data_IF_900300237461
#
_entry.id   IF_900300237461
#
_cell.length_a   1.000
_cell.length_b   1.000
_cell.length_c   1.000
_cell.angle_alpha   90.00
_cell.angle_beta   90.00
_cell.angle_gamma   90.00
#
_symmetry.space_group_name_H-M   'P 1'
#
loop_
_entity.id
_entity.type
_entity.pdbx_description
1 polymer ?
#
# COMPACT_ATOMS: atom_id res chain seq x y z
N UNK A 1 -13.39 -24.69 -9.58
CA UNK A 1 -13.48 -23.47 -10.63
C UNK A 1 -12.69 -22.14 -11.29
N UNK A 2 -11.25 -22.37 -11.51
CA UNK A 2 -10.50 -20.73 -11.07
C UNK A 2 -11.13 -19.69 -11.23
N UNK A 3 -11.27 -18.83 -10.56
CA UNK A 3 -12.21 -17.62 -10.77
C UNK A 3 -10.95 -16.97 -11.65
N UNK A 4 -10.30 -17.17 -12.92
CA UNK A 4 -9.69 -16.52 -13.64
C UNK A 4 -9.71 -14.31 -13.78
N UNK A 5 -8.96 -13.99 -12.58
CA UNK A 5 -8.79 -12.60 -13.03
C UNK A 5 -8.94 -12.05 -14.50
N UNK A 6 -10.17 -11.73 -14.61
CA UNK A 6 -10.51 -10.66 -15.81
C UNK A 6 -9.64 -9.67 -15.46
N UNK A 7 -9.13 -8.77 -16.85
CA UNK A 7 -8.92 -7.36 -16.09
C UNK A 7 -9.84 -6.73 -16.81
N UNK A 8 -10.14 -6.06 -15.38
CA UNK A 8 -11.52 -5.26 -15.21
C UNK A 8 -11.06 -4.16 -14.62
N UNK A 9 -11.08 -2.94 -15.54
CA UNK A 9 -10.65 -1.62 -15.51
C UNK A 9 -11.69 -1.10 -14.15
N UNK A 10 -11.31 -0.47 -13.06
CA UNK A 10 -12.20 -0.05 -12.13
C UNK A 10 -13.12 1.00 -13.03
N UNK A 11 -14.05 1.36 -12.79
CA UNK A 11 -14.82 2.66 -12.87
C UNK A 11 -14.72 3.61 -12.37
N UNK A 12 -13.99 4.54 -12.19
CA UNK A 12 -13.60 5.75 -11.75
C UNK A 12 -14.82 6.88 -11.19
N UNK A 13 -15.61 6.63 -12.04
CA UNK A 13 -16.93 7.41 -11.97
C UNK A 13 -18.28 6.80 -10.88
N UNK A 14 -18.19 5.04 -10.51
CA UNK A 14 -18.56 4.23 -9.38
C UNK A 14 -18.10 4.83 -7.86
N UNK A 15 -16.99 4.44 -8.15
CA UNK A 15 -16.26 4.81 -7.23
C UNK A 15 -16.42 6.40 -6.35
N UNK A 16 -16.92 7.71 -6.90
CA UNK A 16 -17.16 8.86 -6.66
C UNK A 16 -18.53 8.95 -5.95
N UNK A 17 -19.54 8.45 -6.97
CA UNK A 17 -20.81 8.48 -5.74
C UNK A 17 -21.19 7.63 -4.84
N UNK A 18 -20.00 6.86 -4.35
CA UNK A 18 -20.17 5.79 -2.78
C UNK A 18 -19.64 6.70 -1.75
N UNK A 19 -18.17 7.25 -2.23
CA UNK A 19 -17.95 8.07 -1.27
C UNK A 19 -18.53 9.51 -0.74
N UNK A 20 -19.25 9.43 -0.11
CA UNK A 20 -19.96 10.77 0.61
C UNK A 20 -19.61 10.89 1.91
N UNK A 21 -18.44 10.68 2.25
CA UNK A 21 -17.65 10.85 3.83
C UNK A 21 -16.54 9.54 3.88
N UNK A 22 -15.65 9.74 3.99
CA UNK A 22 -14.37 8.71 3.94
C UNK A 22 -15.28 7.53 4.90
N UNK A 23 -14.52 6.42 4.46
CA UNK A 23 -15.28 4.81 4.90
C UNK A 23 -14.83 4.68 6.52
N UNK A 24 -13.62 5.80 6.96
CA UNK A 24 -12.93 5.63 8.59
C UNK A 24 -14.38 5.83 9.43
N UNK A 25 -15.20 6.61 9.25
CA UNK A 25 -16.49 7.43 9.84
C UNK A 25 -17.58 6.33 9.37
N UNK A 26 -17.75 5.63 8.50
CA UNK A 26 -18.96 5.04 7.96
C UNK A 26 -18.91 3.78 8.48
N UNK A 27 -20.62 3.28 8.92
CA UNK A 27 -20.74 1.74 9.49
C UNK A 27 -20.57 1.19 8.17
N UNK A 28 -20.21 -0.34 8.63
CA UNK A 28 -20.23 -1.26 7.72
C UNK A 28 -21.43 -2.60 8.09
N UNK A 29 -22.40 -2.32 7.02
CA UNK A 29 -23.25 -3.28 7.58
C UNK A 29 -22.48 -4.65 7.14
N UNK A 30 -22.99 -5.71 8.49
CA UNK A 30 -22.25 -6.86 8.31
C UNK A 30 -23.58 -7.55 8.84
N UNK A 31 -24.08 -8.83 8.60
CA UNK A 31 -25.31 -9.05 8.39
C UNK A 31 -26.94 -7.79 9.00
N UNK A 32 -26.97 -8.30 10.00
CA UNK A 32 -27.63 -7.57 10.83
C UNK A 32 -27.67 -6.15 11.41
N UNK A 33 -26.55 -5.79 11.53
CA UNK A 33 -25.77 -4.97 12.46
C UNK A 33 -24.73 -4.43 11.85
N UNK A 34 -24.79 -2.45 11.98
CA UNK A 34 -24.00 -2.07 11.97
C UNK A 34 -22.94 -1.71 12.37
N UNK A 35 -21.13 -1.92 12.02
CA UNK A 35 -20.47 -1.34 12.71
C UNK A 35 -18.93 -0.67 12.40
N UNK A 36 -18.72 0.23 13.32
CA UNK A 36 -17.59 0.83 12.92
C UNK A 36 -16.45 0.29 11.84
N UNK A 37 -16.61 0.84 10.75
CA UNK A 37 -15.17 0.37 9.65
C UNK A 37 -13.71 -0.47 10.61
N UNK A 38 -13.29 0.88 11.67
CA UNK A 38 -12.04 0.12 12.46
C UNK A 38 -12.30 -1.72 12.86
N UNK A 39 -14.07 -1.41 13.77
CA UNK A 39 -14.17 -2.87 13.97
C UNK A 39 -14.19 -3.95 12.62
N UNK A 40 -14.90 -3.66 11.86
CA UNK A 40 -14.90 -4.50 10.79
C UNK A 40 -13.83 -5.41 10.41
N UNK A 41 -12.49 -4.27 9.77
CA UNK A 41 -11.19 -4.45 9.46
C UNK A 41 -10.99 -5.43 10.74
N UNK A 42 -10.62 -4.79 12.08
CA UNK A 42 -9.99 -5.69 12.93
C UNK A 42 -10.59 -7.26 13.11
N UNK A 43 -11.89 -7.36 13.18
CA UNK A 43 -12.62 -8.62 13.12
C UNK A 43 -12.16 -9.86 11.63
N UNK A 44 -12.04 -8.87 10.20
CA UNK A 44 -11.67 -9.88 9.24
C UNK A 44 -10.17 -9.83 9.25
N UNK A 45 -9.38 -9.02 9.99
CA UNK A 45 -7.97 -9.64 10.03
C UNK A 45 -7.87 -11.03 11.45
N UNK A 46 -8.80 -10.67 11.67
CA UNK A 46 -8.81 -11.97 13.25
C UNK A 46 -9.58 -13.48 12.60
N UNK A 47 -10.48 -13.39 11.77
CA UNK A 47 -11.08 -14.38 10.99
C UNK A 47 -10.19 -14.98 9.94
N UNK A 48 -9.52 -14.08 9.11
CA UNK A 48 -8.13 -14.30 8.17
C UNK A 48 -7.32 -15.36 9.05
N UNK A 49 -6.76 -15.10 10.27
CA UNK A 49 -5.75 -15.71 11.10
C UNK A 49 -6.29 -17.65 10.77
N UNK A 50 -7.70 -17.81 10.74
CA UNK A 50 -8.64 -19.37 11.02
C UNK A 50 -8.20 -20.19 9.33
N UNK A 51 -8.36 -19.10 8.69
CA UNK A 51 -7.82 -19.51 7.15
C UNK A 51 -6.86 -20.36 6.91
N UNK A 52 -6.83 -21.75 6.75
CA UNK A 52 -5.22 -22.32 6.02
C UNK A 52 -5.40 -22.36 4.78
N UNK A 53 -4.53 -21.33 3.88
CA UNK A 53 -4.62 -21.67 2.40
C UNK A 53 -3.59 -22.92 2.42
N UNK A 54 -2.65 -22.93 2.90
CA UNK A 54 -1.85 -24.76 2.50
C UNK A 54 -2.97 -25.65 1.92
N UNK A 55 -3.42 -25.66 2.96
CA UNK A 55 -4.38 -27.00 3.20
C UNK A 55 -5.91 -27.07 2.17
N UNK A 56 -6.22 -25.44 1.66
CA UNK A 56 -7.12 -25.12 1.03
C UNK A 56 -6.96 -24.60 -0.88
N UNK A 57 -6.66 -25.54 -1.74
CA UNK A 57 -5.88 -25.35 -2.81
C UNK A 57 -7.03 -23.98 -3.52
N UNK A 58 -8.37 -23.95 -3.04
CA UNK A 58 -8.92 -23.17 -3.88
C UNK A 58 -9.16 -21.59 -3.44
N UNK A 59 -8.20 -21.50 -2.48
CA UNK A 59 -8.20 -20.30 -1.85
C UNK A 59 -6.32 -19.64 -1.96
N UNK A 60 -5.57 -20.76 -2.84
CA UNK A 60 -4.06 -20.90 -2.54
C UNK A 60 -4.43 -19.19 -3.65
N UNK A 61 -3.44 -18.41 -4.13
CA UNK A 61 -2.72 -17.86 -4.76
C UNK A 61 -1.09 -18.00 -4.75
N UNK A 62 -0.52 -18.22 -5.77
CA UNK A 62 0.63 -18.44 -6.03
C UNK A 62 1.41 -16.97 -5.71
N UNK A 63 2.41 -17.28 -5.22
CA UNK A 63 3.55 -15.60 -4.86
C UNK A 63 3.00 -15.04 -6.46
N UNK A 64 3.72 -15.44 -7.11
CA UNK A 64 3.56 -14.18 -8.81
C UNK A 64 1.89 -13.98 -8.48
N UNK A 65 1.08 -14.18 -8.74
CA UNK A 65 -0.18 -13.84 -8.57
C UNK A 65 -0.28 -12.71 -7.56
N UNK A 66 0.34 -13.26 -6.27
CA UNK A 66 -0.38 -12.18 -5.32
C UNK A 66 0.94 -11.33 -5.48
N UNK A 67 2.43 -10.75 -6.04
CA UNK A 67 2.93 -9.85 -6.42
C UNK A 67 2.26 -9.11 -7.74
N UNK A 68 1.52 -9.65 -8.62
CA UNK A 68 0.65 -9.20 -9.60
C UNK A 68 -0.51 -8.15 -9.01
N UNK A 69 -1.22 -8.90 -8.10
CA UNK A 69 -2.12 -8.01 -7.60
C UNK A 69 -1.55 -6.96 -6.74
N UNK A 70 -0.53 -7.19 -6.08
CA UNK A 70 -0.19 -5.90 -5.11
C UNK A 70 0.26 -5.01 -6.30
N UNK A 71 0.73 -4.94 -7.35
CA UNK A 71 1.20 -4.03 -8.22
C UNK A 71 -0.40 -3.72 -8.86
N UNK A 72 -1.33 -4.27 -9.34
CA UNK A 72 -2.49 -3.96 -9.99
C UNK A 72 -2.97 -2.74 -8.30
N UNK A 73 -2.85 -3.20 -7.35
CA UNK A 73 -3.87 -2.52 -6.50
C UNK A 73 -2.96 -1.27 -5.84
N UNK A 74 -1.63 -1.07 -5.88
CA UNK A 74 -0.80 0.07 -6.07
C UNK A 74 -0.98 1.09 -7.24
N UNK A 75 -1.21 0.53 -8.53
CA UNK A 75 -1.47 1.20 -10.05
C UNK A 75 -2.79 1.70 -9.81
N UNK A 76 -4.17 1.22 -9.34
CA UNK A 76 -5.36 1.68 -9.24
C UNK A 76 -5.27 2.61 -8.11
N UNK A 77 -5.15 2.14 -6.80
CA UNK A 77 -4.35 3.46 -5.50
C UNK A 77 -4.35 4.49 -6.29
N UNK A 78 -3.39 5.01 -7.08
CA UNK A 78 -2.12 6.16 -7.44
C UNK A 78 -3.34 6.65 -8.50
N UNK A 79 -3.79 6.16 -9.10
CA UNK A 79 -5.33 6.79 -10.19
C UNK A 79 -6.24 7.31 -9.15
N UNK A 80 -6.45 6.64 -8.20
CA UNK A 80 -7.91 7.16 -7.28
C UNK A 80 -7.37 8.24 -6.55
N UNK A 81 -6.35 8.06 -6.17
CA UNK A 81 -5.51 9.23 -5.43
C UNK A 81 -5.22 10.65 -6.18
N UNK A 82 -5.02 10.75 -7.31
CA UNK A 82 -5.16 11.75 -8.17
C UNK A 82 -6.14 12.26 -8.46
N UNK A 83 -7.32 11.41 -8.70
CA UNK A 83 -9.03 12.00 -8.35
C UNK A 83 -9.10 12.50 -7.32
N UNK A 84 -8.97 11.93 -6.11
CA UNK A 84 -9.01 12.43 -5.06
C UNK A 84 -8.33 13.98 -4.89
N UNK A 85 -7.23 14.35 -4.85
CA UNK A 85 -6.77 15.46 -5.19
C UNK A 85 -7.14 16.53 -5.60
N UNK A 86 -7.75 16.24 -7.12
CA UNK A 86 -8.37 17.12 -7.80
C UNK A 86 -9.53 17.92 -7.04
N UNK A 87 -10.17 16.57 -6.14
CA UNK A 87 -11.16 17.23 -5.86
C UNK A 87 -11.40 17.58 -4.06
N UNK A 88 -9.87 17.55 -3.72
CA UNK A 88 -9.77 17.89 -2.53
C UNK A 88 -10.46 16.89 -1.73
N UNK A 89 -10.73 15.48 -1.96
CA UNK A 89 -11.05 14.97 -1.55
C UNK A 89 -9.69 14.26 -0.24
N UNK A 90 -9.74 13.74 0.50
CA UNK A 90 -9.06 12.83 2.00
C UNK A 90 -8.71 11.77 1.19
N UNK A 91 -6.98 11.56 1.07
CA UNK A 91 -7.13 10.25 0.80
C UNK A 91 -7.31 8.64 1.71
N UNK A 92 -8.17 7.96 1.20
CA UNK A 92 -8.23 6.56 1.72
C UNK A 92 -6.68 5.80 2.26
N UNK A 93 -6.65 5.35 3.33
CA UNK A 93 -5.55 4.12 3.64
C UNK A 93 -5.47 2.96 2.66
N UNK A 94 -4.82 1.92 2.49
CA UNK A 94 -4.80 0.71 2.19
C UNK A 94 -6.24 -0.11 2.25
N UNK A 95 -6.27 -0.05 3.17
CA UNK A 95 -7.48 -1.35 3.95
C UNK A 95 -8.63 -0.38 2.90
N UNK A 96 -9.06 0.70 3.63
CA UNK A 96 -10.25 1.20 3.00
C UNK A 96 -10.20 0.96 1.64
N UNK A 97 -9.34 1.79 0.92
CA UNK A 97 -9.14 1.07 -0.33
C UNK A 97 -9.54 -0.19 -1.22
N UNK A 98 -9.02 -0.96 -0.79
CA UNK A 98 -8.99 -2.29 -1.13
C UNK A 98 -10.59 -2.66 -0.80
N UNK A 99 -10.90 -2.15 0.44
CA UNK A 99 -12.62 -2.23 0.97
C UNK A 99 -13.73 -2.02 -0.17
N UNK A 100 -13.51 -0.87 -0.40
CA UNK A 100 -13.86 0.12 -2.10
C UNK A 100 -13.72 -0.89 -3.14
N UNK A 101 -12.90 -1.27 -3.22
CA UNK A 101 -12.28 -1.18 -5.09
C UNK A 101 -13.32 -3.10 -4.82
N UNK A 102 -12.66 -3.51 -3.91
CA UNK A 102 -13.50 -5.22 -4.24
C UNK A 102 -15.26 -5.17 -3.89
N UNK A 103 -15.98 -4.34 -3.33
CA UNK A 103 -17.25 -3.99 -3.15
C UNK A 103 -17.74 -3.49 -4.49
N UNK A 104 -17.07 -2.15 -5.24
CA UNK A 104 -17.38 -2.11 -6.50
C UNK A 104 -17.16 -3.34 -7.30
N UNK A 105 -15.55 -4.25 -7.24
CA UNK A 105 -15.65 -5.07 -8.48
C UNK A 105 -16.84 -5.95 -8.08
N UNK A 106 -17.31 -6.43 -6.54
CA UNK A 106 -18.18 -7.77 -6.71
C UNK A 106 -19.71 -7.43 -6.43
N UNK A 107 -19.70 -5.92 -6.14
CA UNK A 107 -21.21 -5.29 -5.65
C UNK A 107 -21.96 -5.87 -4.80
N UNK A 108 -21.38 -6.96 -3.78
CA UNK A 108 -21.81 -7.55 -2.63
C UNK A 108 -20.93 -7.55 -1.76
N UNK A 109 -21.11 -7.33 -0.54
CA UNK A 109 -20.14 -6.74 0.79
C UNK A 109 -20.44 -8.24 1.14
N UNK A 110 -21.04 -9.71 1.27
CA UNK A 110 -20.28 -10.85 1.97
C UNK A 110 -19.21 -11.14 1.03
N UNK A 111 -19.55 -10.85 -0.33
CA UNK A 111 -18.41 -11.62 -1.04
C UNK A 111 -17.07 -10.81 -1.04
N UNK A 112 -17.32 -9.26 -1.04
CA UNK A 112 -15.98 -8.61 -0.66
C UNK A 112 -15.19 -8.73 0.57
N UNK A 113 -16.03 -9.19 1.50
CA UNK A 113 -15.37 -9.34 2.61
C UNK A 113 -14.67 -10.67 2.10
N UNK A 114 -15.28 -11.82 1.67
CA UNK A 114 -14.48 -13.58 1.70
C UNK A 114 -13.18 -12.89 0.69
N UNK A 115 -13.34 -12.14 -0.32
CA UNK A 115 -12.55 -12.08 -0.94
C UNK A 115 -11.04 -11.29 -0.20
N UNK A 116 -11.42 -10.38 0.78
CA UNK A 116 -10.28 -9.36 1.31
C UNK A 116 -9.82 -10.70 2.32
N UNK A 117 -10.67 -11.52 3.04
CA UNK A 117 -9.93 -12.43 4.00
C UNK A 117 -9.34 -13.79 3.14
N UNK A 118 -9.35 -13.65 2.18
CA UNK A 118 -8.69 -14.56 1.25
C UNK A 118 -7.16 -14.07 0.49
N UNK A 119 -7.08 -12.35 0.66
CA UNK A 119 -6.36 -11.70 0.42
C UNK A 119 -5.38 -11.39 1.44
N UNK A 120 -5.94 -11.45 2.68
CA UNK A 120 -5.01 -11.00 3.91
C UNK A 120 -4.06 -12.09 4.07
N UNK A 121 -5.33 -13.85 4.30
CA UNK A 121 -4.57 -14.77 4.57
C UNK A 121 -3.21 -14.94 3.30
N UNK A 122 -3.26 -14.53 2.34
CA UNK A 122 -2.68 -15.31 1.06
C UNK A 122 -1.12 -14.51 1.54
N UNK A 123 -1.40 -13.05 1.64
CA UNK A 123 -0.03 -11.82 1.83
C UNK A 123 0.74 -12.71 3.30
N UNK A 124 -0.22 -13.03 4.44
CA UNK A 124 0.60 -13.88 5.36
C UNK A 124 1.56 -15.08 4.96
N UNK A 125 0.92 -15.73 4.06
CA UNK A 125 1.89 -16.85 3.77
C UNK A 125 3.24 -16.28 3.23
N UNK A 126 2.90 -15.04 2.32
CA UNK A 126 4.37 -14.85 1.52
C UNK A 126 5.35 -13.75 2.40
N UNK A 127 4.68 -13.15 3.38
CA UNK A 127 5.10 -11.84 4.08
C UNK A 127 6.68 -12.25 4.60
N UNK A 128 7.01 -13.79 4.69
CA UNK A 128 8.81 -13.98 5.04
C UNK A 128 9.28 -14.44 4.16
N UNK A 129 8.48 -14.29 3.00
CA UNK A 129 9.63 -14.73 2.16
C UNK A 129 9.57 -13.56 0.71
N UNK A 130 8.62 -12.52 0.91
CA UNK A 130 8.63 -11.18 0.30
C UNK A 130 9.10 -9.85 0.75
N UNK A 131 9.76 -9.51 0.42
CA UNK A 131 9.75 -8.13 0.86
C UNK A 131 8.80 -7.07 0.45
N UNK A 132 8.45 -7.15 -0.66
CA UNK A 132 6.71 -6.36 -1.64
C UNK A 132 5.63 -6.73 -0.49
N UNK A 133 5.59 -7.89 -0.54
CA UNK A 133 4.67 -8.87 0.24
C UNK A 133 4.83 -7.95 1.59
N UNK A 134 5.47 -7.86 2.51
CA UNK A 134 5.91 -7.77 4.15
C UNK A 134 5.67 -6.08 3.85
N UNK A 135 5.71 -5.26 2.92
CA UNK A 135 5.35 -3.97 2.97
C UNK A 135 4.15 -3.89 2.74
N UNK A 136 3.37 -4.33 1.48
CA UNK A 136 2.04 -4.45 1.26
C UNK A 136 1.28 -4.95 2.97
N UNK A 137 1.53 -5.87 3.69
CA UNK A 137 1.20 -6.51 4.74
C UNK A 137 0.94 -5.06 5.77
N UNK A 138 2.08 -3.76 5.62
CA UNK A 138 2.44 -3.25 6.76
C UNK A 138 1.61 -2.28 6.42
N UNK A 139 0.79 -2.24 5.19
CA UNK A 139 0.23 -1.20 4.79
C UNK A 139 -1.20 -1.11 5.24
N UNK A 140 -1.32 -2.73 4.97
CA UNK A 140 -3.05 -3.28 5.31
C UNK A 140 -3.23 -3.36 6.63
N UNK A 141 -1.84 -2.87 7.61
CA UNK A 141 -1.98 -3.14 9.28
C UNK A 141 -2.03 -4.79 9.66
N UNK A 142 -2.05 -5.57 9.01
CA UNK A 142 -2.15 -6.73 9.38
C UNK A 142 -1.06 -7.07 10.71
N UNK A 143 -0.34 -6.49 11.05
CA UNK A 143 0.89 -6.32 12.37
C UNK A 143 0.64 -4.88 12.40
N UNK A 144 -0.52 -4.97 13.55
CA UNK A 144 -0.93 -4.16 14.30
C UNK A 144 0.21 -2.86 14.83
N UNK A 145 0.96 -3.64 15.44
CA UNK A 145 1.74 -2.58 16.34
C UNK A 145 2.76 -1.60 15.97
N UNK A 146 3.00 -1.82 14.75
CA UNK A 146 3.14 -0.70 14.13
C UNK A 146 2.78 -0.04 12.99
N UNK A 147 1.67 0.47 12.89
CA UNK A 147 0.45 0.85 11.97
C UNK A 147 1.28 1.94 10.64
N UNK A 148 1.32 2.18 9.53
CA UNK A 148 2.21 2.72 8.82
C UNK A 148 1.29 4.16 8.63
N UNK A 149 1.30 5.39 8.89
CA UNK A 149 0.64 6.44 8.93
C UNK A 149 0.13 6.43 6.94
N UNK A 150 -1.00 7.10 6.52
CA UNK A 150 -1.38 7.28 5.11
C UNK A 150 -0.55 8.02 4.20
N UNK A 151 0.20 8.88 4.48
CA UNK A 151 1.14 9.54 3.93
C UNK A 151 2.50 8.81 3.67
N UNK A 152 3.02 8.01 4.33
CA UNK A 152 3.70 6.74 3.91
C UNK A 152 3.47 5.91 3.17
N UNK A 153 2.14 5.63 2.92
CA UNK A 153 1.97 4.94 1.44
C UNK A 153 2.19 5.86 0.65
N UNK A 154 1.36 7.25 0.79
CA UNK A 154 1.58 8.78 -0.52
C UNK A 154 3.26 8.31 -0.82
N UNK A 155 4.19 8.81 0.25
CA UNK A 155 5.29 8.98 -0.19
C UNK A 155 5.66 7.50 -0.58
N UNK A 156 5.31 6.14 -0.57
CA UNK A 156 6.14 5.01 -1.13
C UNK A 156 5.04 4.47 -2.83
N UNK A 157 4.38 5.10 -2.99
CA UNK A 157 3.72 5.34 -4.24
C UNK A 157 4.24 6.34 -4.99
N UNK A 158 4.80 7.39 -4.22
CA UNK A 158 5.06 8.55 -5.25
C UNK A 158 6.72 7.93 -5.39
N UNK A 159 7.14 7.76 -4.69
CA UNK A 159 8.69 6.84 -5.28
C UNK A 159 8.63 6.11 -5.87
N UNK A 160 7.66 4.92 -5.98
CA UNK A 160 7.41 4.02 -7.23
C UNK A 160 6.96 4.25 -8.62
N UNK A 161 6.11 6.00 -8.53
CA UNK A 161 6.08 6.18 -9.69
C UNK A 161 7.04 7.29 -10.68
N UNK A 162 7.99 7.81 -9.64
CA UNK A 162 9.05 8.21 -9.57
C UNK A 162 10.29 7.59 -10.36
N UNK A 163 10.38 6.30 -10.07
CA UNK A 163 11.56 5.32 -10.44
C UNK A 163 11.08 4.73 -11.49
N UNK A 164 9.52 4.40 -11.89
CA UNK A 164 8.99 3.73 -12.86
C UNK A 164 8.93 4.88 -14.38
N UNK A 165 9.30 6.28 -14.03
CA UNK A 165 8.50 6.94 -15.26
C UNK A 165 7.46 6.93 -15.51
N UNK A 166 6.51 6.71 -14.51
CA UNK A 166 4.49 6.16 -15.13
C UNK A 166 4.47 5.36 -15.87
N UNK A 167 5.54 4.20 -15.87
CA UNK A 167 5.26 3.42 -16.85
C UNK A 167 4.03 1.98 -15.90
N UNK A 168 3.37 1.72 -16.66
CA UNK A 168 2.08 0.59 -15.96
C UNK A 168 2.34 -0.27 -16.84
N UNK A 169 2.71 -1.93 -15.87
CA UNK A 169 2.67 -1.73 -14.21
C UNK A 169 3.65 -1.51 -13.89
N UNK A 170 3.26 -0.93 -12.53
CA UNK A 170 4.78 -0.30 -11.73
C UNK A 170 5.60 -1.34 -11.11
N UNK A 171 5.11 -2.24 -10.55
CA UNK A 171 5.64 -3.34 -10.35
C UNK A 171 5.88 -4.69 -10.87
N UNK A 172 6.45 -5.28 -11.80
CA UNK A 172 6.21 -6.58 -12.47
C UNK A 172 6.09 -7.64 -11.38
N UNK A 173 5.54 -9.00 -11.54
CA UNK A 173 4.96 -9.83 -11.02
C UNK A 173 6.58 -10.89 -9.99
N UNK A 174 7.52 -10.28 -10.04
CA UNK A 174 8.67 -10.68 -8.90
C UNK A 174 9.54 -9.96 -8.60
N UNK A 175 10.42 -10.34 -7.24
CA UNK A 175 11.21 -9.62 -6.59
C UNK A 175 12.66 -9.19 -7.33
N UNK A 176 13.41 -8.60 -6.50
CA UNK A 176 14.55 -8.13 -6.91
C UNK A 176 14.86 -7.33 -7.85
N UNK A 177 14.37 -6.23 -8.27
CA UNK A 177 14.21 -5.67 -9.08
C UNK A 177 15.30 -4.55 -8.75
N UNK A 178 16.10 -4.27 -9.77
CA UNK A 178 17.23 -3.52 -9.64
C UNK A 178 16.85 -2.10 -10.19
N UNK A 179 17.64 -1.02 -9.33
CA UNK A 179 17.57 0.02 -9.98
C UNK A 179 18.53 0.77 -9.99
N UNK A 180 19.05 2.09 -10.77
CA UNK A 180 20.15 2.05 -11.16
C UNK A 180 20.52 3.62 -9.92
N UNK A 181 21.52 3.69 -9.00
CA UNK A 181 21.50 4.64 -7.98
C UNK A 181 21.59 6.04 -8.06
N UNK A 182 21.89 6.26 -9.58
CA UNK A 182 21.74 7.59 -9.76
C UNK A 182 20.29 7.99 -10.04
N UNK A 183 19.10 7.02 -10.31
CA UNK A 183 18.01 7.43 -10.30
C UNK A 183 17.59 7.38 -8.86
N UNK A 184 17.65 6.27 -8.17
CA UNK A 184 17.35 6.13 -7.10
C UNK A 184 17.95 7.44 -6.14
N UNK A 185 19.04 8.09 -5.97
CA UNK A 185 19.16 9.53 -5.32
C UNK A 185 18.75 10.08 -5.82
N UNK A 186 18.03 10.67 -6.88
CA UNK A 186 16.96 11.92 -7.67
C UNK A 186 15.46 11.24 -7.03
N UNK A 187 15.29 10.29 -6.94
CA UNK A 187 14.08 10.15 -6.03
C UNK A 187 13.89 10.40 -4.87
N UNK A 188 15.13 10.18 -4.14
CA UNK A 188 15.21 10.79 -2.68
C UNK A 188 15.45 11.70 -3.02
N UNK A 189 16.11 12.94 -3.47
CA UNK A 189 16.22 14.18 -3.21
C UNK A 189 14.65 15.20 -3.35
N UNK A 190 13.81 14.03 -4.60
CA UNK A 190 12.46 14.53 -4.64
C UNK A 190 12.02 14.25 -3.52
N UNK A 191 11.53 12.99 -2.99
CA UNK A 191 10.46 12.38 -1.98
C UNK A 191 11.09 13.59 -1.10
N UNK A 192 12.20 13.97 -0.24
CA UNK A 192 12.53 14.51 0.88
C UNK A 192 12.88 16.17 0.56
N UNK A 193 12.42 16.36 -0.40
CA UNK A 193 12.48 17.79 -0.87
C UNK A 193 12.54 18.93 0.16
N UNK A 194 11.55 18.58 0.57
CA UNK A 194 11.20 19.52 2.24
C UNK A 194 11.64 19.01 3.30
N UNK A 195 12.75 18.24 3.53
CA UNK A 195 13.63 17.80 4.57
C UNK A 195 15.29 19.09 4.37
N UNK A 196 15.20 19.43 5.63
CA UNK A 196 16.60 20.51 5.64
C UNK A 196 17.81 19.30 4.96
N UNK A 197 18.87 19.97 4.52
CA UNK A 197 19.96 19.49 3.72
C UNK A 197 20.40 18.76 4.30
N UNK A 198 20.46 18.99 5.75
CA UNK A 198 21.96 18.16 6.40
C UNK A 198 20.86 16.69 6.42
N UNK A 199 19.82 16.61 6.82
CA UNK A 199 18.81 14.94 6.85
C UNK A 199 19.11 14.83 5.43
N UNK A 200 18.74 15.62 4.29
CA UNK A 200 18.56 14.75 2.87
C UNK A 200 20.58 14.64 2.18
N UNK A 201 20.80 14.59 2.82
CA UNK A 201 22.21 14.46 2.78
C UNK A 201 22.53 12.65 3.54
N UNK A 202 22.28 12.70 4.83
CA UNK A 202 22.62 11.74 5.80
C UNK A 202 21.83 10.82 4.91
N UNK A 203 20.47 10.85 4.75
CA UNK A 203 19.38 9.90 4.24
C UNK A 203 20.50 9.36 2.98
N UNK A 204 21.06 10.34 1.70
CA UNK A 204 21.38 9.61 0.90
C UNK A 204 22.61 8.93 0.88
N UNK A 205 23.55 8.92 2.04
CA UNK A 205 24.51 8.45 2.29
C UNK A 205 24.21 7.07 3.06
N UNK A 206 22.91 7.27 3.50
CA UNK A 206 22.73 5.71 4.13
C UNK A 206 21.94 4.97 3.18
N UNK A 207 21.33 5.60 1.67
CA UNK A 207 21.45 4.85 1.21
C UNK A 207 21.99 4.23 0.12
N UNK A 208 23.51 4.91 -0.26
CA UNK A 208 24.44 4.52 -0.48
C UNK A 208 25.11 3.57 -0.36
N UNK A 209 25.18 3.24 1.15
CA UNK A 209 25.54 1.96 1.99
C UNK A 209 25.08 0.69 1.43
N UNK A 210 23.41 1.19 0.67
CA UNK A 210 22.63 -0.06 0.27
C UNK A 210 22.92 -0.30 -1.11
N UNK A 211 23.73 0.29 -1.91
CA UNK A 211 24.24 0.06 -3.19
C UNK A 211 24.94 -0.83 -3.66
N UNK A 212 24.33 -2.00 -4.58
CA UNK A 212 25.66 -3.24 -4.57
C UNK A 212 26.08 -2.92 -6.12
N UNK A 213 27.25 -2.65 -6.24
CA UNK A 213 28.27 -2.15 -7.73
C UNK A 213 27.41 -0.77 -7.88
N UNK A 214 26.29 -0.45 -9.24
CA UNK A 214 25.98 0.38 -9.64
C UNK A 214 23.94 0.36 -9.33
N UNK A 215 23.60 -0.38 -8.53
CA UNK A 215 22.51 -0.76 -8.04
C UNK A 215 21.61 -0.90 -6.97
N UNK A 216 20.75 -0.59 -6.65
CA UNK A 216 20.01 -0.65 -5.72
C UNK A 216 18.51 -1.42 -5.97
N UNK A 217 18.42 -2.53 -4.70
CA UNK A 217 16.96 -3.42 -5.09
C UNK A 217 15.80 -2.43 -4.91
N UNK A 218 14.77 -2.28 -5.38
CA UNK A 218 13.65 -1.54 -5.73
C UNK A 218 13.10 -1.61 -4.05
N UNK A 219 12.49 -3.02 -3.49
CA UNK A 219 12.00 -3.24 -2.41
C UNK A 219 12.73 -2.50 -1.33
N UNK A 220 13.80 -3.11 -0.91
CA UNK A 220 15.01 -2.40 -0.44
C UNK A 220 14.87 -0.78 -0.04
N UNK A 221 15.20 -0.47 -1.05
CA UNK A 221 14.68 1.33 -1.22
C UNK A 221 13.46 1.89 -0.78
N UNK A 222 12.82 1.30 -1.47
CA UNK A 222 10.84 1.63 -1.46
C UNK A 222 10.37 1.41 0.69
N UNK A 223 11.26 0.45 1.20
CA UNK A 223 11.59 0.16 2.30
C UNK A 223 12.26 1.19 3.43
N UNK A 224 13.12 1.52 2.32
CA UNK A 224 14.23 2.15 3.53
C UNK A 224 13.50 4.42 3.13
N UNK A 225 12.78 4.77 1.99
CA UNK A 225 11.93 5.48 2.23
C UNK A 225 11.40 5.60 3.24
N UNK A 226 10.22 4.32 2.78
CA UNK A 226 8.99 4.61 4.26
C UNK A 226 9.46 5.12 5.64
N UNK A 227 10.39 4.30 6.26
CA UNK A 227 11.11 3.91 7.44
C UNK A 227 12.08 5.00 7.38
N UNK A 228 12.97 6.38 6.54
CA UNK A 228 12.92 7.34 6.64
C UNK A 228 12.00 8.31 6.84
N UNK A 229 10.96 8.49 6.02
CA UNK A 229 9.46 9.37 6.26
C UNK A 229 9.19 9.30 7.70
N UNK A 230 8.57 7.97 8.34
CA UNK A 230 8.02 7.84 9.46
C UNK A 230 9.05 8.07 10.73
N UNK A 231 10.35 8.07 10.12
CA UNK A 231 11.62 8.88 11.48
C UNK A 231 11.33 10.13 11.47
N UNK A 232 11.51 10.90 10.09
CA UNK A 232 11.64 12.37 10.15
C UNK A 232 10.32 12.83 10.75
N UNK A 233 8.95 12.36 10.13
CA UNK A 233 7.59 13.18 10.72
C UNK A 233 7.52 12.75 12.12
N UNK A 234 7.95 11.89 13.18
CA UNK A 234 8.50 11.51 14.02
C UNK A 234 8.79 12.34 14.87
N UNK A 235 9.98 12.79 14.26
CA UNK A 235 10.76 13.90 14.76
C UNK A 235 10.67 15.35 14.63
N UNK A 236 9.65 15.94 13.39
CA UNK A 236 9.02 16.72 13.29
C UNK A 236 7.90 17.07 14.42
N UNK A 237 7.19 16.07 14.88
CA UNK A 237 6.09 16.12 15.68
C UNK A 237 6.99 16.62 17.40
N UNK A 238 8.16 16.16 17.64
CA UNK A 238 8.40 16.51 18.54
C UNK A 238 9.35 17.69 18.83
N UNK A 239 9.72 18.57 18.14
CA UNK A 239 10.13 19.50 17.82
C UNK A 239 9.45 20.78 17.18
N UNK A 240 8.13 20.94 17.72
CA UNK A 240 7.16 22.28 16.87
C UNK A 240 7.81 23.27 16.93
N UNK A 241 9.64 23.56 16.96
CA UNK A 241 9.36 25.22 16.37
C UNK A 241 9.48 25.67 15.31
N UNK A 242 8.82 26.66 15.29
CA UNK A 242 8.13 27.78 14.30
C UNK A 242 9.87 27.70 13.29
N UNK A 243 9.65 27.02 11.58
CA UNK A 243 10.51 27.35 10.68
C UNK A 243 10.03 28.48 10.52
N UNK A 244 11.40 29.71 11.31
CA UNK A 244 11.31 30.87 10.57
C UNK A 244 12.09 31.35 9.19
N UNK A 245 11.08 31.13 8.36
CA UNK A 245 11.77 31.66 7.54
C UNK A 245 12.40 32.91 7.15
#
# INVERSE_FOLDING_TARGET
GAVGMVPVTMDLQGLKSRRGGGIKDQMITQGNQAIPYSQFWAGLLKSSESIDVEDNVMLQMSKKQMLDFIGKIYTEKILVDEVDDRIHMSRQSLPEFLYDYHLELLSEPLLAEEALMNIVANARLYEGVSARVKMFCRFLQINQDKPLPVEALSVFLLALVKIQNGEIPLLPDYDQINVDASKAAKVIEFVFAQAPYVIRSKILLEAEKRVVGKTIDLDSLLYFLVDQYVHESSRRALDPRPQTL
#
